data_IF_602791917687
#
_entry.id   IF_602791917687
#
_cell.length_a   1.000
_cell.length_b   1.000
_cell.length_c   1.000
_cell.angle_alpha   90.00
_cell.angle_beta   90.00
_cell.angle_gamma   90.00
#
_symmetry.space_group_name_H-M   'P 1'
#
loop_
_entity.id
_entity.type
_entity.pdbx_description
1 polymer ?
#
# COMPACT_ATOMS: atom_id res chain seq x y z
N UNK A 1 -5.01 -0.46 13.99
CA UNK A 1 -3.55 -0.57 15.28
C UNK A 1 -3.47 1.16 16.17
N UNK A 2 -3.44 1.28 17.26
CA UNK A 2 -3.34 2.54 17.61
C UNK A 2 -1.81 2.69 18.67
N UNK A 3 -1.29 3.79 18.77
CA UNK A 3 0.00 4.11 19.47
C UNK A 3 0.30 5.60 19.99
N UNK A 4 0.87 5.53 21.01
CA UNK A 4 0.59 6.50 21.29
C UNK A 4 2.27 7.12 21.20
N UNK A 5 2.58 8.20 20.40
CA UNK A 5 3.61 8.81 20.05
C UNK A 5 3.36 10.07 19.97
N UNK A 6 4.45 11.05 19.75
CA UNK A 6 4.72 12.34 19.71
C UNK A 6 5.03 13.09 18.81
N UNK A 7 3.84 14.36 18.27
CA UNK A 7 4.02 14.94 17.29
C UNK A 7 3.89 16.44 17.14
N UNK A 8 4.35 17.17 16.02
CA UNK A 8 4.13 18.35 16.39
C UNK A 8 2.40 18.37 15.68
N UNK A 9 1.72 19.18 16.08
CA UNK A 9 0.55 19.93 15.85
C UNK A 9 0.18 21.27 15.26
N UNK A 10 -0.15 21.51 15.06
CA UNK A 10 -0.04 23.08 14.74
C UNK A 10 1.27 23.97 15.17
N UNK A 11 2.57 23.62 15.38
CA UNK A 11 3.61 23.37 15.94
C UNK A 11 4.22 23.18 17.47
N UNK A 12 2.83 22.71 18.25
CA UNK A 12 3.27 22.53 19.65
C UNK A 12 3.41 20.92 19.53
N UNK A 13 4.08 20.87 20.30
CA UNK A 13 4.62 19.03 20.49
C UNK A 13 3.14 18.64 21.61
N UNK A 14 2.91 17.61 20.87
CA UNK A 14 1.24 16.91 21.32
C UNK A 14 1.79 15.29 21.77
N UNK A 15 1.45 14.74 22.46
CA UNK A 15 1.30 13.45 22.68
C UNK A 15 0.23 12.89 22.31
N UNK A 16 -0.09 12.40 21.57
CA UNK A 16 -1.22 11.73 20.76
C UNK A 16 -1.14 10.48 20.45
N UNK A 17 -2.80 9.53 20.68
CA UNK A 17 -2.77 8.35 20.30
C UNK A 17 -3.53 8.11 18.87
N UNK A 18 -2.11 8.02 18.20
CA UNK A 18 -2.58 7.83 16.72
C UNK A 18 -2.81 6.40 16.70
N UNK A 19 -4.87 6.46 15.66
CA UNK A 19 -5.03 5.37 15.24
C UNK A 19 -4.97 5.42 13.83
N UNK A 20 -4.17 3.96 12.65
CA UNK A 20 -4.04 3.78 11.91
C UNK A 20 -5.05 2.84 11.10
N UNK A 21 -5.67 3.12 9.97
CA UNK A 21 -6.52 2.04 9.58
C UNK A 21 -6.40 2.53 8.01
N UNK A 22 -6.15 1.39 6.98
CA UNK A 22 -6.14 1.83 5.38
C UNK A 22 -4.34 2.69 5.03
N UNK A 23 -3.55 2.67 6.63
CA UNK A 23 -2.48 3.62 6.91
C UNK A 23 -1.83 2.57 7.71
N UNK A 24 -0.21 3.05 7.01
CA UNK A 24 1.07 2.46 7.88
C UNK A 24 1.94 3.80 8.34
N UNK A 25 2.55 3.38 9.36
CA UNK A 25 3.78 4.25 9.94
C UNK A 25 4.87 4.69 8.60
N UNK A 26 5.23 5.81 8.52
CA UNK A 26 6.01 6.45 7.60
C UNK A 26 6.94 7.29 8.09
N UNK A 27 7.83 6.99 9.11
CA UNK A 27 9.07 8.03 9.86
C UNK A 27 10.34 7.90 8.82
N UNK A 28 10.18 9.79 9.04
CA UNK A 28 11.18 10.17 8.53
C UNK A 28 12.73 9.66 8.78
N UNK A 29 13.84 10.16 7.63
CA UNK A 29 14.79 9.59 8.01
C UNK A 29 16.10 10.14 9.18
N UNK A 30 15.32 11.02 10.06
CA UNK A 30 15.90 11.24 10.86
C UNK A 30 15.37 10.92 12.62
N UNK A 31 14.09 9.96 12.42
CA UNK A 31 12.82 10.08 13.63
C UNK A 31 14.47 9.17 14.72
N UNK A 32 14.29 9.06 15.47
CA UNK A 32 15.13 8.19 16.42
C UNK A 32 14.79 7.15 16.77
N UNK A 33 13.33 6.48 16.62
CA UNK A 33 12.77 5.51 16.64
C UNK A 33 13.25 4.37 15.57
N UNK A 34 13.77 4.47 14.27
CA UNK A 34 13.71 4.80 12.87
C UNK A 34 14.73 3.71 13.44
N UNK A 35 15.16 2.24 12.39
CA UNK A 35 15.93 1.25 12.67
C UNK A 35 17.74 1.84 11.41
N UNK A 36 18.18 1.90 12.50
CA UNK A 36 20.04 2.97 12.15
C UNK A 36 20.00 2.12 10.78
N UNK A 37 19.98 1.08 10.23
CA UNK A 37 20.07 0.68 8.80
C UNK A 37 19.40 1.78 7.42
N UNK A 38 18.21 2.48 8.30
CA UNK A 38 17.38 3.33 7.63
C UNK A 38 17.41 4.81 8.09
N UNK A 39 18.18 5.21 8.59
CA UNK A 39 18.71 6.72 8.94
C UNK A 39 19.42 7.53 7.52
N UNK A 40 18.93 8.20 7.43
CA UNK A 40 18.77 9.42 6.27
C UNK A 40 17.93 8.84 5.01
N UNK A 41 16.80 7.70 5.36
CA UNK A 41 16.74 6.90 4.25
C UNK A 41 14.98 7.00 4.52
N UNK A 42 14.61 6.94 5.14
CA UNK A 42 13.39 7.03 6.29
C UNK A 42 12.55 5.40 6.09
N UNK A 43 11.74 5.15 6.78
CA UNK A 43 10.86 3.69 6.98
C UNK A 43 10.33 3.08 5.44
N UNK A 44 11.00 2.03 5.39
CA UNK A 44 10.57 1.61 4.33
C UNK A 44 8.94 1.40 4.45
N UNK A 45 7.85 1.73 3.51
CA UNK A 45 6.69 1.48 3.58
C UNK A 45 5.76 0.54 2.02
N UNK A 46 5.23 -0.44 2.30
CA UNK A 46 5.05 -1.45 1.42
C UNK A 46 3.98 -1.32 1.02
N UNK A 47 3.26 -1.01 -0.60
CA UNK A 47 2.24 -0.43 -1.19
C UNK A 47 1.75 -1.58 -1.73
N UNK A 48 0.91 -2.76 -1.40
CA UNK A 48 0.55 -4.02 -2.25
C UNK A 48 -0.95 -2.99 -3.22
N UNK A 49 -0.86 -2.93 -4.49
CA UNK A 49 -1.89 -2.96 -5.24
C UNK A 49 -2.92 -4.08 -5.03
N UNK A 50 -2.71 -4.71 -6.56
CA UNK A 50 -3.78 -6.00 -6.89
C UNK A 50 -2.48 -6.77 -7.63
N UNK A 51 -3.61 -8.09 -8.04
CA UNK A 51 -2.63 -9.23 -8.41
C UNK A 51 -2.10 -9.53 -10.27
N UNK A 52 -2.51 -8.13 -10.51
CA UNK A 52 -2.08 -8.11 -12.18
C UNK A 52 -1.10 -6.77 -12.84
N UNK A 53 -1.32 -6.00 -11.79
CA UNK A 53 -0.63 -4.38 -11.94
C UNK A 53 0.61 -4.33 -11.30
N UNK A 54 0.51 -3.82 -10.20
CA UNK A 54 1.70 -3.84 -9.22
C UNK A 54 1.78 -3.64 -8.10
N UNK A 55 2.75 -3.69 -6.94
CA UNK A 55 3.00 -3.28 -5.72
C UNK A 55 4.38 -2.31 -5.95
N UNK A 56 4.38 -1.44 -4.46
CA UNK A 56 5.20 -0.38 -4.21
C UNK A 56 5.86 -0.47 -3.09
N UNK A 57 7.54 -0.43 -3.22
CA UNK A 57 8.23 -0.22 -2.20
C UNK A 57 8.36 2.03 -1.67
N UNK A 58 7.88 2.21 -0.67
CA UNK A 58 8.05 3.43 -0.37
C UNK A 58 8.86 3.64 1.04
N UNK A 59 9.48 4.84 0.73
CA UNK A 59 10.50 5.37 1.91
C UNK A 59 9.23 6.60 3.01
N UNK A 60 9.47 6.62 3.69
CA UNK A 60 9.34 7.76 4.65
C UNK A 60 10.27 8.87 4.31
N UNK A 61 9.75 10.10 4.36
CA UNK A 61 10.61 11.44 4.11
C UNK A 61 12.06 11.85 4.65
N UNK A 62 12.72 11.81 3.97
CA UNK A 62 14.20 11.98 4.13
C UNK A 62 14.30 12.61 5.67
N UNK A 63 13.94 13.74 6.31
CA UNK A 63 13.84 14.54 6.74
C UNK A 63 12.29 14.67 7.52
N UNK A 64 12.52 14.72 9.03
CA UNK A 64 11.07 15.34 9.60
C UNK A 64 10.20 14.21 9.36
N UNK A 65 8.77 14.53 10.14
CA UNK A 65 7.50 13.72 10.10
C UNK A 65 6.78 14.10 8.60
N UNK A 66 5.57 13.49 8.47
CA UNK A 66 4.74 14.48 7.80
C UNK A 66 3.47 14.89 8.33
N UNK A 67 2.81 15.50 7.59
CA UNK A 67 1.58 16.61 8.26
C UNK A 67 0.10 15.41 8.78
N UNK A 68 0.66 13.89 7.95
CA UNK A 68 -0.31 12.96 8.56
C UNK A 68 0.39 11.57 10.07
N UNK A 69 0.51 12.74 10.86
CA UNK A 69 1.43 12.15 11.98
C UNK A 69 2.23 10.53 11.79
N UNK A 70 3.04 10.86 10.87
CA UNK A 70 4.19 10.14 9.92
C UNK A 70 3.72 8.94 9.20
N UNK A 71 1.90 9.09 8.49
CA UNK A 71 1.47 8.05 8.22
C UNK A 71 1.58 8.01 6.67
N UNK A 72 1.54 6.76 5.84
CA UNK A 72 1.47 7.00 4.43
C UNK A 72 0.26 5.54 4.32
N UNK A 73 -0.33 5.79 2.93
CA UNK A 73 -0.99 4.43 2.62
C UNK A 73 -0.64 3.09 2.58
N UNK A 74 -0.66 2.17 2.95
CA UNK A 74 -0.41 1.18 2.94
C UNK A 74 -0.64 0.12 1.94
N UNK A 75 -2.21 0.28 0.95
CA UNK A 75 -2.56 -0.35 -0.22
C UNK A 75 -3.03 0.33 -1.35
N UNK A 76 -3.47 -0.10 -2.30
CA UNK A 76 -4.24 0.34 -3.03
C UNK A 76 -5.42 0.83 -3.12
N UNK A 77 -6.22 0.20 -1.89
CA UNK A 77 -7.81 0.13 -1.35
C UNK A 77 -8.63 -0.12 -2.81
N UNK A 78 -9.91 -0.80 -2.27
CA UNK A 78 -10.93 -1.52 -3.17
C UNK A 78 -11.88 -0.42 -3.50
N UNK A 79 -12.61 -0.79 -4.62
CA UNK A 79 -13.45 -0.04 -5.20
C UNK A 79 -14.83 -0.90 -5.49
N UNK A 80 -14.31 -2.00 -5.54
CA UNK A 80 -16.02 -3.01 -5.74
C UNK A 80 -15.52 -3.68 -4.20
N UNK A 81 -17.17 -3.81 -3.84
CA UNK A 81 -17.23 -4.67 -2.64
C UNK A 81 -16.70 -6.32 -3.24
N UNK A 82 -16.35 -7.52 -2.47
CA UNK A 82 -16.13 -9.02 -2.31
C UNK A 82 -17.29 -9.85 -3.43
N UNK A 83 -18.48 -9.20 -2.77
CA UNK A 83 -19.77 -9.71 -3.79
C UNK A 83 -19.74 -9.13 -5.19
N UNK A 84 -19.89 -7.68 -5.03
CA UNK A 84 -19.47 -7.06 -6.64
C UNK A 84 -18.72 -7.40 -7.21
N UNK A 85 -17.42 -7.51 -6.91
CA UNK A 85 -16.41 -8.06 -7.91
C UNK A 85 -16.47 -10.14 -8.46
N UNK A 86 -17.44 -10.74 -7.50
CA UNK A 86 -17.76 -11.74 -7.74
C UNK A 86 -19.05 -12.12 -8.59
N UNK A 87 -19.66 -10.94 -8.92
CA UNK A 87 -20.69 -11.10 -9.73
C UNK A 87 -20.11 -10.21 -10.89
N UNK A 88 -19.52 -9.50 -11.29
CA UNK A 88 -19.31 -8.84 -12.20
C UNK A 88 -17.92 -9.13 -12.92
N UNK A 89 -16.74 -10.46 -12.27
CA UNK A 89 -15.70 -9.75 -12.93
C UNK A 89 -15.80 -11.94 -12.71
N UNK A 90 -15.75 -12.42 -14.07
CA UNK A 90 -15.20 -13.81 -14.73
C UNK A 90 -14.12 -14.23 -14.53
N UNK A 91 -14.06 -15.29 -13.89
CA UNK A 91 -12.77 -15.87 -12.81
C UNK A 91 -11.65 -16.50 -14.00
N UNK A 92 -12.54 -17.19 -15.36
CA UNK A 92 -12.01 -17.94 -16.06
C UNK A 92 -11.00 -16.74 -17.10
N UNK A 93 -11.86 -15.95 -17.36
CA UNK A 93 -11.29 -14.95 -18.57
C UNK A 93 -10.19 -13.91 -17.89
N UNK A 94 -9.96 -13.68 -16.94
CA UNK A 94 -9.06 -13.23 -15.58
C UNK A 94 -7.93 -14.06 -15.39
N UNK A 95 -8.51 -15.11 -15.27
CA UNK A 95 -6.74 -16.28 -15.15
C UNK A 95 -6.30 -16.46 -16.53
N UNK A 96 -6.92 -16.30 -17.69
CA UNK A 96 -6.31 -16.10 -19.08
C UNK A 96 -5.48 -15.04 -19.31
N UNK A 97 -6.14 -14.06 -18.91
CA UNK A 97 -5.29 -12.79 -19.07
C UNK A 97 -4.31 -12.53 -18.07
N UNK A 98 -4.16 -12.77 -16.99
CA UNK A 98 -2.66 -13.02 -16.34
C UNK A 98 -2.12 -13.95 -16.48
N UNK A 99 -2.30 -14.98 -17.07
CA UNK A 99 -1.81 -15.90 -17.23
C UNK A 99 -0.89 -15.53 -18.90
N UNK A 100 -1.62 -15.06 -19.77
CA UNK A 100 -0.93 -14.64 -20.74
C UNK A 100 0.18 -12.78 -20.85
N UNK A 101 -0.41 -12.42 -19.25
CA UNK A 101 0.47 -11.21 -18.76
C UNK A 101 1.51 -12.38 -18.32
N UNK A 102 2.19 -13.56 -18.06
CA UNK A 102 3.03 -13.99 -17.69
C UNK A 102 3.25 -14.10 -16.00
N UNK A 103 2.33 -14.34 -15.49
CA UNK A 103 1.92 -14.42 -14.30
C UNK A 103 1.25 -15.59 -13.70
N UNK A 104 2.15 -16.66 -12.80
CA UNK A 104 1.60 -17.80 -12.69
C UNK A 104 0.24 -17.77 -11.55
N UNK A 105 -0.87 -17.99 -11.98
CA UNK A 105 -2.12 -18.40 -11.28
C UNK A 105 -2.50 -19.63 -10.34
N UNK A 106 -1.81 -19.64 -8.92
CA UNK A 106 -2.93 -20.74 -8.09
C UNK A 106 -4.19 -19.96 -7.24
N UNK A 107 -5.30 -20.86 -7.07
CA UNK A 107 -6.32 -20.37 -6.27
C UNK A 107 -6.48 -21.81 -5.66
N UNK A 108 -7.55 -21.60 -4.92
CA UNK A 108 -8.28 -22.94 -4.16
C UNK A 108 -9.94 -22.50 -5.13
N UNK A 109 -10.45 -21.73 -5.25
CA UNK A 109 -11.66 -21.57 -5.98
C UNK A 109 -11.85 -20.31 -6.82
N UNK A 110 -12.17 -20.51 -7.90
CA UNK A 110 -12.64 -19.60 -9.24
C UNK A 110 -13.47 -18.30 -8.02
N UNK A 111 -14.16 -17.94 -7.21
CA UNK A 111 -14.74 -17.03 -6.40
C UNK A 111 -13.42 -16.01 -5.85
N UNK A 112 -12.78 -16.89 -5.36
CA UNK A 112 -11.21 -15.69 -4.72
C UNK A 112 -10.90 -15.19 -5.55
N UNK A 113 -10.48 -15.72 -6.85
CA UNK A 113 -10.10 -14.87 -8.11
C UNK A 113 -10.53 -13.97 -8.43
N UNK A 114 -11.92 -13.66 -8.70
CA UNK A 114 -12.90 -12.42 -8.94
C UNK A 114 -12.90 -11.64 -8.28
N UNK A 115 -12.81 -12.10 -6.30
CA UNK A 115 -12.92 -10.72 -5.67
C UNK A 115 -11.58 -10.10 -5.15
N UNK A 116 -10.16 -10.69 -5.99
CA UNK A 116 -8.96 -10.00 -5.48
C UNK A 116 -8.67 -9.42 -6.95
N UNK A 117 -9.62 -9.34 -8.15
CA UNK A 117 -9.55 -9.27 -9.58
C UNK A 117 -8.62 -7.70 -9.51
N UNK A 118 -7.51 -7.39 -10.43
CA UNK A 118 -7.28 -5.86 -10.39
C UNK A 118 -8.33 -4.88 -10.58
N UNK A 119 -9.69 -5.27 -11.58
CA UNK A 119 -10.98 -3.70 -11.50
C UNK A 119 -11.38 -4.13 -10.01
N UNK A 120 -11.40 -4.91 -9.25
CA UNK A 120 -11.95 -4.48 -7.57
C UNK A 120 -10.91 -3.52 -7.26
N UNK A 121 -9.74 -2.89 -7.52
CA UNK A 121 -8.97 -2.37 -7.08
C UNK A 121 -8.70 -0.81 -7.30
N UNK A 122 -8.16 0.17 -6.48
CA UNK A 122 -8.11 1.53 -7.18
C UNK A 122 -6.85 1.37 -7.86
N UNK A 123 -6.52 1.65 -8.77
CA UNK A 123 -4.91 2.03 -10.06
C UNK A 123 -3.61 2.47 -8.78
N UNK A 124 -2.94 0.98 -7.95
CA UNK A 124 -2.01 1.57 -7.42
C UNK A 124 -1.14 2.71 -8.07
N UNK A 125 -0.67 2.97 -9.36
CA UNK A 125 0.17 4.00 -9.73
C UNK A 125 -0.30 5.10 -9.53
N UNK A 126 -1.60 5.38 -9.36
CA UNK A 126 -2.18 6.88 -9.06
C UNK A 126 -2.12 6.94 -7.61
N UNK A 127 -2.40 5.74 -6.66
CA UNK A 127 -2.31 6.16 -5.47
C UNK A 127 -1.12 6.64 -5.06
N UNK A 128 0.06 6.15 -5.32
CA UNK A 128 1.52 6.11 -5.12
C UNK A 128 1.50 7.51 -5.56
N UNK A 129 1.17 8.11 -6.87
CA UNK A 129 1.38 9.95 -7.31
C UNK A 129 0.96 10.51 -6.21
N UNK A 130 -0.43 10.48 -5.65
CA UNK A 130 -1.23 10.77 -5.05
C UNK A 130 -0.12 11.25 -3.33
N UNK A 131 0.03 9.94 -3.20
CA UNK A 131 0.97 10.14 -1.61
C UNK A 131 1.64 10.80 -2.06
N UNK A 132 3.04 10.86 -2.85
CA UNK A 132 4.08 11.56 -3.24
C UNK A 132 3.64 13.11 -3.48
N UNK A 133 2.81 13.45 -4.01
CA UNK A 133 2.44 14.55 -4.31
C UNK A 133 2.12 14.93 -2.69
N UNK A 134 1.24 14.53 -1.97
CA UNK A 134 0.77 14.81 -0.44
C UNK A 134 2.43 14.88 0.21
N UNK A 135 4.04 14.54 -0.47
CA UNK A 135 4.50 14.69 0.52
C UNK A 135 4.86 13.00 2.07
N UNK A 136 3.47 12.49 1.50
CA UNK A 136 3.52 11.51 2.74
C UNK A 136 4.57 10.19 2.87
N UNK A 137 4.98 9.99 1.71
CA UNK A 137 6.23 8.90 1.55
C UNK A 137 6.83 8.93 0.22
N UNK A 138 8.11 8.42 -0.01
CA UNK A 138 8.42 8.89 -1.50
C UNK A 138 8.35 7.66 -2.53
N UNK A 139 8.30 7.13 -3.60
CA UNK A 139 8.62 6.13 -4.11
C UNK A 139 9.89 5.98 -4.46
N UNK A 140 10.28 4.30 -4.35
CA UNK A 140 11.18 3.78 -4.60
C UNK A 140 11.61 2.37 -5.34
N UNK A 141 10.80 2.00 -5.40
CA UNK A 141 10.56 0.63 -6.36
C UNK A 141 9.19 0.08 -6.67
N UNK A 142 8.81 -0.04 -8.32
CA UNK A 142 7.96 -0.99 -8.52
C UNK A 142 7.93 -1.86 -9.08
N UNK A 143 7.21 -3.17 -8.69
CA UNK A 143 7.37 -4.15 -8.57
C UNK A 143 6.06 -4.85 -9.57
N UNK A 144 6.34 -5.81 -10.03
CA UNK A 144 5.31 -6.37 -10.87
C UNK A 144 5.16 -7.81 -10.45
N UNK A 145 4.07 -8.13 -10.01
CA UNK A 145 3.86 -9.67 -9.72
C UNK A 145 4.10 -10.53 -10.67
N UNK A 146 4.72 -11.51 -10.52
CA UNK A 146 5.42 -13.06 -11.03
C UNK A 146 4.60 -14.49 -11.05
N UNK A 147 3.98 -14.08 -9.82
CA UNK A 147 2.94 -15.44 -9.42
C UNK A 147 2.02 -14.99 -8.42
N UNK A 148 0.64 -15.55 -8.39
CA UNK A 148 -0.21 -15.29 -7.36
C UNK A 148 -0.55 -16.51 -6.61
N UNK A 149 -0.93 -16.14 -5.53
CA UNK A 149 -1.85 -17.54 -4.94
C UNK A 149 -2.53 -16.94 -3.61
N UNK A 150 -3.58 -17.61 -4.15
CA UNK A 150 -5.17 -17.24 -3.32
C UNK A 150 -5.56 -18.44 -3.03
N UNK A 151 -5.77 -18.31 -2.04
CA UNK A 151 -6.22 -19.62 -0.89
C UNK A 151 -7.45 -19.65 -0.17
#
# INVERSE_FOLDING_TARGET
>A
IAKIEDHKVHGVSCRCCVHRKGATRALGGDHPELASKFSGIGQPVLVPGDMGTASWILAGPKQGGNDAFSSSCHGAGRRLSRTAAREQIDSEKLRETLEAAGINVHTKTPNVLSEEAPDAYKDVDEVIRLTSEARLARPVARMKPFAVIKG
#
